data_IF_971099563557
#
_entry.id   IF_971099563557
#
_cell.length_a   1.000
_cell.length_b   1.000
_cell.length_c   1.000
_cell.angle_alpha   90.00
_cell.angle_beta   90.00
_cell.angle_gamma   90.00
#
_symmetry.space_group_name_H-M   'P 1'
#
loop_
_entity.id
_entity.type
_entity.pdbx_description
1 polymer ?
#
# COMPACT_ATOMS: atom_id res chain seq x y z
N UNK A 1 -32.95 -44.00 10.30
CA UNK A 1 -31.57 -43.39 11.48
C UNK A 1 -32.50 -42.08 11.64
N UNK A 2 -32.22 -42.39 13.28
CA UNK A 2 -32.51 -41.08 14.16
C UNK A 2 -31.14 -40.11 14.32
N UNK A 3 -31.56 -38.70 13.25
CA UNK A 3 -30.70 -37.86 13.72
C UNK A 3 -30.58 -36.96 14.99
N UNK A 4 -29.61 -36.76 15.69
CA UNK A 4 -29.85 -36.04 17.24
C UNK A 4 -30.65 -34.84 16.81
N UNK A 5 -31.32 -34.76 17.71
CA UNK A 5 -32.07 -32.86 18.74
C UNK A 5 -30.21 -32.51 18.37
N UNK A 6 -30.42 -30.82 17.53
CA UNK A 6 -29.37 -30.03 17.35
C UNK A 6 -28.81 -30.36 16.19
N UNK A 7 -28.26 -31.65 15.42
CA UNK A 7 -27.73 -31.77 14.06
C UNK A 7 -28.29 -30.40 13.52
N UNK A 8 -27.65 -29.76 12.19
CA UNK A 8 -27.44 -28.82 11.57
C UNK A 8 -27.20 -29.36 10.22
N UNK A 9 -28.14 -29.38 9.36
CA UNK A 9 -27.50 -29.54 7.57
C UNK A 9 -27.40 -28.07 6.76
N UNK A 10 -26.78 -28.56 5.95
CA UNK A 10 -27.68 -27.45 4.50
C UNK A 10 -28.41 -28.15 3.51
N UNK A 11 -29.63 -26.82 3.33
CA UNK A 11 -30.73 -27.97 2.34
C UNK A 11 -31.00 -26.71 1.80
N UNK A 12 -31.11 -27.27 0.61
CA UNK A 12 -31.46 -26.92 -1.07
C UNK A 12 -32.79 -26.80 -1.67
N UNK A 13 -34.01 -26.65 -0.37
CA UNK A 13 -35.18 -26.87 -0.78
C UNK A 13 -36.28 -25.48 0.09
N UNK A 14 -37.11 -24.95 -0.60
CA UNK A 14 -38.26 -24.09 0.15
C UNK A 14 -38.68 -24.79 0.79
N UNK A 15 -39.23 -25.68 0.79
CA UNK A 15 -39.89 -26.42 2.16
C UNK A 15 -39.05 -27.38 3.06
N UNK A 16 -39.39 -26.41 4.42
CA UNK A 16 -38.49 -26.80 5.09
C UNK A 16 -39.24 -28.85 5.98
N UNK A 17 -38.65 -29.35 6.13
CA UNK A 17 -39.01 -30.39 6.73
C UNK A 17 -39.70 -30.61 8.14
N UNK A 18 -41.09 -31.42 8.21
CA UNK A 18 -41.57 -31.46 9.69
C UNK A 18 -40.31 -31.60 10.89
N UNK A 19 -40.00 -31.39 11.89
CA UNK A 19 -39.36 -31.19 13.21
C UNK A 19 -37.96 -30.53 12.48
N UNK A 20 -37.76 -29.69 11.67
CA UNK A 20 -36.38 -29.07 11.25
C UNK A 20 -37.15 -27.71 11.32
N UNK A 21 -35.52 -26.67 11.68
CA UNK A 21 -36.09 -24.96 11.54
C UNK A 21 -34.89 -24.52 10.92
N UNK A 22 -35.16 -23.38 10.40
CA UNK A 22 -34.43 -22.29 9.39
C UNK A 22 -33.31 -22.08 10.76
N UNK A 23 -31.96 -22.18 10.61
CA UNK A 23 -31.16 -21.48 11.77
C UNK A 23 -30.94 -20.01 11.07
N UNK A 24 -32.18 -18.95 11.95
CA UNK A 24 -32.19 -17.97 11.98
C UNK A 24 -32.13 -17.21 13.43
N UNK A 25 -31.91 -17.56 14.16
CA UNK A 25 -31.65 -17.03 15.80
C UNK A 25 -32.67 -17.25 16.66
N UNK A 26 -33.90 -17.88 15.88
CA UNK A 26 -35.19 -18.22 16.72
C UNK A 26 -35.09 -20.01 17.31
N UNK A 27 -36.15 -19.69 18.51
CA UNK A 27 -36.40 -21.23 18.78
C UNK A 27 -35.10 -22.48 19.11
N UNK A 28 -34.23 -21.58 19.59
CA UNK A 28 -33.18 -21.98 20.24
C UNK A 28 -32.15 -22.51 18.89
N UNK A 29 -32.27 -21.94 17.85
CA UNK A 29 -31.36 -22.37 16.67
C UNK A 29 -30.68 -21.41 16.55
N UNK A 30 -28.99 -21.25 16.10
CA UNK A 30 -28.00 -20.36 15.94
C UNK A 30 -28.59 -19.99 14.78
N UNK A 31 -27.79 -18.15 14.55
CA UNK A 31 -28.54 -17.71 13.44
C UNK A 31 -26.91 -17.78 12.16
N UNK A 32 -27.38 -18.41 11.37
CA UNK A 32 -26.38 -18.86 10.24
C UNK A 32 -26.53 -18.20 9.10
N UNK A 33 -27.24 -17.21 8.88
CA UNK A 33 -27.49 -16.32 8.30
C UNK A 33 -26.76 -15.40 7.19
N UNK A 34 -26.26 -15.31 6.17
CA UNK A 34 -24.83 -14.72 5.51
C UNK A 34 -23.89 -15.08 6.45
N UNK A 35 -23.27 -16.41 6.54
CA UNK A 35 -22.43 -16.49 7.28
C UNK A 35 -21.70 -17.93 6.59
N UNK A 36 -20.34 -17.69 7.11
CA UNK A 36 -19.54 -19.16 6.88
C UNK A 36 -19.18 -19.97 8.07
N UNK A 37 -19.46 -20.74 8.17
CA UNK A 37 -19.30 -22.01 9.16
C UNK A 37 -17.78 -22.45 9.14
N UNK A 38 -17.05 -21.94 10.71
CA UNK A 38 -15.85 -22.40 10.92
C UNK A 38 -16.05 -23.61 12.00
N UNK A 39 -15.60 -24.19 11.86
CA UNK A 39 -15.50 -25.44 13.30
C UNK A 39 -14.49 -24.63 14.58
N UNK A 40 -15.36 -24.76 15.71
CA UNK A 40 -14.57 -24.29 16.49
C UNK A 40 -13.55 -25.43 17.45
N UNK A 41 -12.83 -24.24 18.31
CA UNK A 41 -11.37 -24.98 18.55
C UNK A 41 -11.67 -25.76 19.90
N UNK A 42 -12.98 -25.65 20.80
CA UNK A 42 -13.38 -25.94 21.95
C UNK A 42 -14.90 -25.95 21.88
N UNK A 43 -15.35 -26.20 22.96
CA UNK A 43 -16.91 -26.19 23.14
C UNK A 43 -17.22 -24.21 23.96
N UNK A 44 -16.00 -23.75 24.45
CA UNK A 44 -16.02 -22.16 24.94
C UNK A 44 -16.07 -21.32 23.43
N UNK A 45 -15.65 -21.50 22.17
CA UNK A 45 -15.68 -20.81 21.09
C UNK A 45 -16.83 -21.46 20.11
N UNK A 46 -17.93 -21.84 21.17
CA UNK A 46 -18.93 -21.93 20.39
C UNK A 46 -19.86 -20.99 20.00
N UNK A 47 -20.51 -20.91 18.82
CA UNK A 47 -21.35 -19.79 18.32
C UNK A 47 -20.68 -18.14 18.39
N UNK A 48 -19.59 -18.65 18.75
CA UNK A 48 -18.73 -17.41 18.64
C UNK A 48 -18.59 -16.71 16.76
N UNK A 49 -18.73 -15.59 16.75
CA UNK A 49 -18.75 -14.71 15.64
C UNK A 49 -17.45 -13.59 15.36
N UNK A 50 -17.11 -14.03 14.29
CA UNK A 50 -16.54 -12.88 13.72
C UNK A 50 -15.83 -12.75 11.91
N UNK A 51 -14.96 -12.33 11.45
CA UNK A 51 -14.59 -11.98 9.85
C UNK A 51 -15.10 -10.51 9.58
N UNK A 52 -14.59 -10.26 8.58
CA UNK A 52 -15.19 -9.44 7.00
C UNK A 52 -14.80 -9.81 6.19
N UNK A 53 -15.95 -9.10 5.07
CA UNK A 53 -16.45 -9.83 4.27
C UNK A 53 -15.26 -9.28 3.10
N UNK A 54 -15.23 -7.55 3.36
CA UNK A 54 -14.32 -6.97 3.02
C UNK A 54 -12.93 -6.69 3.72
N UNK A 55 -11.81 -6.32 2.69
CA UNK A 55 -10.55 -5.52 3.55
C UNK A 55 -9.80 -4.36 2.49
N UNK A 56 -8.67 -3.95 2.98
CA UNK A 56 -8.16 -2.52 2.46
C UNK A 56 -7.20 -3.04 3.32
N UNK A 57 -5.66 -2.52 1.99
CA UNK A 57 -4.16 -2.54 2.28
C UNK A 57 -4.14 -1.03 2.40
N UNK A 58 -4.04 -0.49 3.59
CA UNK A 58 -3.40 0.47 4.20
C UNK A 58 -1.68 0.27 3.62
N UNK A 59 -1.63 1.45 3.11
CA UNK A 59 -0.16 2.16 2.31
C UNK A 59 0.43 3.04 3.80
N UNK A 60 1.38 2.92 4.30
CA UNK A 60 2.10 4.26 4.62
C UNK A 60 2.85 5.21 3.29
N UNK A 61 1.67 6.07 3.65
CA UNK A 61 1.53 7.09 2.28
C UNK A 61 2.52 8.02 1.65
N UNK A 62 3.77 7.08 1.57
CA UNK A 62 4.77 8.53 1.06
C UNK A 62 5.76 6.83 1.08
N UNK A 63 6.34 7.51 -0.32
CA UNK A 63 7.70 6.98 -0.70
C UNK A 63 8.50 7.47 -0.18
N UNK A 64 9.95 7.16 0.61
CA UNK A 64 10.98 7.63 0.83
C UNK A 64 11.19 8.97 -0.37
N UNK A 65 12.53 9.68 0.40
CA UNK A 65 12.90 10.97 -0.81
C UNK A 65 14.09 10.14 -1.33
N UNK A 66 13.56 10.40 -2.61
CA UNK A 66 15.07 9.71 -3.28
C UNK A 66 15.39 10.90 -4.72
N UNK A 67 16.31 10.88 -4.83
CA UNK A 67 17.01 11.49 -6.36
C UNK A 67 17.75 12.85 -5.72
N UNK A 68 17.97 13.47 -4.56
CA UNK A 68 18.61 14.16 -4.03
C UNK A 68 20.09 13.89 -4.16
N UNK A 69 20.43 14.78 -4.75
CA UNK A 69 22.28 14.86 -5.15
C UNK A 69 22.51 15.83 -5.50
N UNK A 70 23.91 16.30 -5.21
CA UNK A 70 24.26 18.20 -5.85
C UNK A 70 25.67 17.63 -6.62
N UNK A 71 25.78 18.57 -7.41
CA UNK A 71 26.94 18.18 -7.96
C UNK A 71 27.77 19.56 -7.63
N UNK A 72 28.78 19.69 -6.87
CA UNK A 72 29.72 20.83 -6.61
C UNK A 72 30.94 20.22 -7.43
N UNK A 73 30.97 21.52 -7.89
CA UNK A 73 32.09 21.36 -9.51
C UNK A 73 32.67 22.87 -9.41
N UNK A 74 34.28 23.09 -8.95
CA UNK A 74 34.59 24.00 -9.52
C UNK A 74 35.54 24.32 -10.63
N UNK A 75 34.79 24.32 -11.68
CA UNK A 75 36.11 24.77 -13.13
C UNK A 75 36.70 26.00 -12.91
N UNK A 76 37.73 25.61 -13.03
CA UNK A 76 38.96 26.76 -12.86
C UNK A 76 39.67 27.06 -14.78
N UNK A 77 39.16 27.95 -14.93
CA UNK A 77 39.71 28.30 -16.50
C UNK A 77 40.98 29.11 -16.30
N UNK A 78 41.71 28.28 -17.41
CA UNK A 78 43.02 28.34 -17.41
C UNK A 78 43.33 29.72 -17.81
N UNK A 79 44.37 30.37 -17.46
CA UNK A 79 44.34 32.16 -18.07
C UNK A 79 45.48 32.01 -19.21
N UNK A 80 44.57 32.36 -20.09
CA UNK A 80 44.84 32.40 -21.35
C UNK A 80 45.36 34.17 -21.90
N UNK A 81 45.46 35.07 -21.26
CA UNK A 81 45.55 36.33 -21.53
C UNK A 81 46.70 36.90 -21.42
N UNK A 82 48.07 36.93 -22.55
CA UNK A 82 48.98 37.62 -22.63
C UNK A 82 48.22 38.60 -23.11
N UNK A 83 48.24 39.88 -22.26
CA UNK A 83 48.00 41.10 -22.65
C UNK A 83 48.97 42.03 -22.75
N UNK A 84 49.78 42.06 -24.22
CA UNK A 84 50.50 42.82 -25.07
C UNK A 84 49.98 44.51 -25.03
N UNK A 85 50.39 44.98 -24.41
CA UNK A 85 50.34 46.53 -24.01
C UNK A 85 51.30 46.99 -25.23
N UNK A 86 51.48 47.58 -26.15
CA UNK A 86 52.37 48.44 -26.97
C UNK A 86 52.08 49.83 -26.59
N UNK A 87 52.80 50.31 -26.23
CA UNK A 87 53.19 52.17 -26.49
C UNK A 87 53.63 52.50 -27.53
N UNK A 88 53.39 53.61 -28.29
CA UNK A 88 53.75 54.02 -29.18
C UNK A 88 55.24 54.91 -29.33
N UNK A 89 56.32 53.79 -29.59
CA UNK A 89 57.52 54.31 -29.74
C UNK A 89 58.32 53.36 -28.25
N UNK A 90 58.09 52.25 -27.98
CA UNK A 90 58.52 51.51 -27.41
C UNK A 90 58.24 50.01 -27.09
N UNK A 91 59.51 49.19 -27.85
CA UNK A 91 59.74 47.94 -27.72
C UNK A 91 58.83 47.07 -26.38
N UNK A 92 57.88 46.40 -27.20
CA UNK A 92 56.58 45.66 -26.54
C UNK A 92 57.57 44.80 -25.12
N UNK A 93 57.06 45.34 -23.80
CA UNK A 93 57.98 44.06 -22.69
C UNK A 93 56.56 43.68 -22.42
N UNK A 94 56.65 42.05 -22.51
CA UNK A 94 55.89 41.08 -22.21
C UNK A 94 55.96 41.03 -20.67
N UNK A 95 54.74 41.58 -20.14
CA UNK A 95 54.62 41.91 -18.47
C UNK A 95 53.73 40.31 -18.38
N UNK A 96 54.54 39.41 -17.61
CA UNK A 96 53.79 38.15 -17.24
C UNK A 96 52.83 38.67 -16.20
N UNK A 97 51.79 38.88 -16.44
CA UNK A 97 50.52 39.00 -16.04
C UNK A 97 50.43 38.04 -14.90
N UNK A 98 50.16 38.44 -13.91
CA UNK A 98 49.99 37.54 -12.17
C UNK A 98 48.93 36.53 -12.83
N UNK A 99 49.15 35.44 -12.67
CA UNK A 99 47.82 34.20 -12.76
C UNK A 99 46.75 34.42 -12.27
N UNK A 100 46.14 34.78 -12.10
CA UNK A 100 44.29 34.49 -11.87
C UNK A 100 43.41 33.71 -11.93
N UNK A 101 42.73 33.14 -11.57
CA UNK A 101 42.15 32.49 -11.83
C UNK A 101 40.43 32.85 -11.57
N UNK A 102 39.51 32.67 -11.96
CA UNK A 102 37.89 32.60 -12.30
C UNK A 102 37.45 31.41 -11.36
N UNK A 103 37.15 31.71 -10.44
CA UNK A 103 36.44 30.41 -9.64
C UNK A 103 34.51 30.53 -9.57
N UNK A 104 34.16 29.86 -10.74
CA UNK A 104 32.61 30.03 -11.05
C UNK A 104 32.00 28.54 -9.98
N UNK A 105 31.52 29.03 -9.29
CA UNK A 105 30.52 28.40 -8.18
C UNK A 105 29.31 28.39 -8.95
N UNK A 106 29.25 26.99 -9.44
CA UNK A 106 27.83 25.88 -9.74
C UNK A 106 26.85 25.61 -8.62
N UNK A 107 26.38 26.67 -8.22
CA UNK A 107 25.32 25.95 -7.14
C UNK A 107 23.76 25.50 -7.95
N UNK A 108 23.34 23.96 -8.31
CA UNK A 108 22.74 23.50 -8.68
C UNK A 108 21.88 23.71 -7.90
N UNK A 109 20.30 24.64 -7.87
CA UNK A 109 19.51 24.42 -6.78
C UNK A 109 18.95 22.89 -6.46
N UNK A 110 18.83 22.54 -5.52
CA UNK A 110 18.21 20.86 -5.21
C UNK A 110 16.53 20.74 -5.81
N UNK A 111 16.92 20.46 -7.13
CA UNK A 111 15.43 19.99 -7.92
C UNK A 111 15.37 18.73 -8.39
N UNK A 112 15.34 18.14 -7.06
CA UNK A 112 14.68 16.21 -7.22
C UNK A 112 14.64 16.21 -6.52
N UNK A 113 14.02 16.43 -5.11
CA UNK A 113 13.29 16.09 -4.24
C UNK A 113 11.91 16.31 -4.02
N UNK A 114 11.10 14.97 -4.32
CA UNK A 114 9.66 14.67 -4.82
C UNK A 114 9.21 13.51 -4.12
N UNK A 115 8.03 13.77 -3.54
CA UNK A 115 7.08 12.56 -2.77
C UNK A 115 5.92 12.04 -3.52
N UNK A 116 5.96 10.67 -3.92
CA UNK A 116 4.11 10.03 -4.09
C UNK A 116 3.43 9.84 -3.17
N UNK A 117 1.96 10.39 -3.44
CA UNK A 117 1.26 9.75 -2.32
C UNK A 117 0.97 8.59 -3.17
N UNK A 118 0.83 7.72 -2.41
CA UNK A 118 0.19 6.07 -2.93
C UNK A 118 -0.88 6.13 -1.93
N UNK A 119 -2.51 6.13 -2.45
CA UNK A 119 -3.77 5.72 -2.04
C UNK A 119 -3.48 4.65 -1.41
N UNK A 120 -4.59 4.16 -0.71
CA UNK A 120 -5.18 2.95 0.09
C UNK A 120 -5.93 2.30 -1.31
N UNK A 121 -5.65 0.93 -1.04
CA UNK A 121 -6.67 0.38 -2.05
C UNK A 121 -7.62 0.65 -1.73
N UNK A 122 -8.59 0.28 -2.71
CA UNK A 122 -10.25 0.40 -2.65
C UNK A 122 -10.73 -1.18 -1.93
N UNK A 123 -11.82 -0.85 -1.17
CA UNK A 123 -11.98 -2.06 -0.44
C UNK A 123 -12.51 -3.12 -1.44
N UNK A 124 -12.01 -4.36 -1.28
CA UNK A 124 -12.28 -5.60 -1.78
C UNK A 124 -12.89 -6.66 -1.08
N UNK A 125 -13.42 -7.48 -2.13
CA UNK A 125 -14.11 -8.57 -0.87
C UNK A 125 -13.08 -9.68 -0.96
N UNK A 126 -13.93 -10.24 0.01
CA UNK A 126 -12.76 -11.61 0.52
C UNK A 126 -13.78 -12.80 0.29
N UNK A 127 -15.12 -13.11 -0.15
CA UNK A 127 -15.79 -13.62 -0.75
C UNK A 127 -15.37 -14.70 -2.05
N UNK A 128 -15.05 -15.65 -2.31
CA UNK A 128 -14.83 -15.91 -3.38
C UNK A 128 -16.60 -16.56 -3.81
N UNK A 129 -16.45 -17.06 -5.11
CA UNK A 129 -17.84 -17.71 -6.18
C UNK A 129 -18.46 -18.55 -4.79
N UNK A 130 -19.46 -18.50 -4.68
CA UNK A 130 -20.35 -19.22 -4.16
C UNK A 130 -21.80 -19.63 -4.46
N UNK A 131 -22.36 -20.45 -3.54
CA UNK A 131 -23.73 -20.80 -3.69
C UNK A 131 -24.61 -20.54 -2.41
N UNK A 132 -26.06 -20.32 -2.29
CA UNK A 132 -26.68 -19.63 -1.15
C UNK A 132 -27.41 -21.16 -0.75
N UNK A 133 -27.41 -21.84 0.44
CA UNK A 133 -27.77 -23.19 0.95
C UNK A 133 -28.74 -22.53 2.11
N UNK A 134 -29.77 -22.87 2.48
CA UNK A 134 -30.41 -22.60 3.69
C UNK A 134 -29.70 -23.49 4.89
N UNK A 135 -29.08 -23.10 6.17
CA UNK A 135 -29.04 -24.15 7.23
C UNK A 135 -30.22 -24.42 7.94
N UNK A 136 -30.45 -25.94 8.10
CA UNK A 136 -31.95 -26.18 9.27
C UNK A 136 -31.22 -26.75 10.63
N UNK A 137 -31.90 -26.91 11.48
CA UNK A 137 -31.33 -27.58 12.42
C UNK A 137 -32.30 -28.45 12.99
N UNK A 138 -32.29 -29.81 13.77
CA UNK A 138 -33.60 -30.67 13.96
C UNK A 138 -33.87 -30.47 15.32
N UNK A 139 -35.18 -29.87 15.47
CA UNK A 139 -35.48 -29.10 16.67
C UNK A 139 -36.57 -30.30 17.60
N UNK A 140 -37.02 -31.55 16.89
CA UNK A 140 -38.24 -32.65 17.62
C UNK A 140 -37.70 -34.06 16.66
#
# INVERSE_FOLDING_TARGET
MNVPIGTIIMWADAVIPMNWQVCDGTNGTPDLRNRFVRGASKDADLLDTGGSTTHVHTTTNVTGFAGAHNHNGTINTPDSDQHVYAKTGETPTISAAAKHYHTINLSQTDVGKHTHTVQDTKSASNMPPYIKLVYIMRIA
#
